data_IF_676096803925
#
_entry.id   IF_676096803925
#
_cell.length_a   1.000
_cell.length_b   1.000
_cell.length_c   1.000
_cell.angle_alpha   90.00
_cell.angle_beta   90.00
_cell.angle_gamma   90.00
#
_symmetry.space_group_name_H-M   'P 1'
#
loop_
_entity.id
_entity.type
_entity.pdbx_description
1 polymer ?
#
# COMPACT_ATOMS: atom_id res chain seq x y z
N UNK A 1 10.99 12.59 6.28
CA UNK A 1 11.53 12.63 5.52
C UNK A 1 12.05 11.63 4.12
N UNK A 2 12.44 10.76 5.16
CA UNK A 2 12.63 9.62 3.95
C UNK A 2 11.62 8.75 2.97
N UNK A 3 10.43 8.31 4.31
CA UNK A 3 9.49 8.28 3.78
C UNK A 3 8.48 8.72 2.91
N UNK A 4 8.76 10.74 2.38
CA UNK A 4 7.76 11.24 1.31
C UNK A 4 8.53 11.06 0.42
N UNK A 5 10.12 10.94 0.29
CA UNK A 5 10.43 10.50 -1.04
C UNK A 5 10.21 9.48 -1.45
N UNK A 6 10.11 8.24 -1.08
CA UNK A 6 9.60 7.22 -1.18
C UNK A 6 8.11 7.01 -1.91
N UNK A 7 7.53 7.22 -1.37
CA UNK A 7 5.85 7.95 -1.39
C UNK A 7 6.09 8.64 -2.99
N UNK A 8 6.66 9.94 -2.93
CA UNK A 8 7.01 10.92 -4.36
C UNK A 8 6.94 9.91 -5.39
N UNK A 9 8.41 9.10 -5.47
CA UNK A 9 8.71 8.38 -6.20
C UNK A 9 8.06 7.48 -6.80
N UNK A 10 6.94 6.38 -5.75
CA UNK A 10 5.88 5.38 -5.93
C UNK A 10 4.81 6.58 -6.78
N UNK A 11 4.55 7.55 -6.29
CA UNK A 11 3.39 8.43 -6.85
C UNK A 11 4.11 8.83 -8.86
N UNK A 12 4.98 9.41 -8.84
CA UNK A 12 6.03 9.01 -10.13
C UNK A 12 5.77 8.16 -10.87
N UNK A 13 6.18 6.90 -9.72
CA UNK A 13 6.20 5.86 -10.92
C UNK A 13 5.20 5.25 -11.61
N UNK A 14 4.02 5.16 -10.83
CA UNK A 14 2.41 4.88 -10.74
C UNK A 14 2.12 6.29 -12.52
N UNK A 15 2.45 7.71 -11.96
CA UNK A 15 1.60 8.36 -13.28
C UNK A 15 2.68 7.73 -14.74
N UNK A 16 3.79 7.57 -14.38
CA UNK A 16 4.44 6.68 -15.58
C UNK A 16 3.86 5.97 -16.31
N UNK A 17 3.71 4.71 -15.06
CA UNK A 17 2.74 3.56 -15.54
C UNK A 17 1.39 3.53 -16.74
N UNK A 18 0.72 4.84 -15.54
CA UNK A 18 -0.53 5.11 -16.49
C UNK A 18 -0.18 5.86 -17.70
N UNK A 19 0.49 6.39 -18.04
CA UNK A 19 0.72 7.26 -18.91
C UNK A 19 1.36 5.90 -20.18
N UNK A 20 2.26 4.95 -19.73
CA UNK A 20 2.19 3.93 -20.47
C UNK A 20 1.03 3.18 -21.41
N UNK A 21 0.41 2.38 -19.98
CA UNK A 21 -0.73 1.96 -20.43
C UNK A 21 -1.63 2.94 -21.24
N UNK A 22 -1.74 4.17 -21.33
CA UNK A 22 -2.83 4.89 -22.00
C UNK A 22 -2.33 4.57 -23.56
N UNK A 23 -0.73 4.94 -23.28
CA UNK A 23 0.12 4.92 -25.21
C UNK A 23 0.00 3.73 -25.77
N UNK A 24 0.08 2.57 -24.42
CA UNK A 24 -0.32 1.20 -25.08
C UNK A 24 -1.83 0.93 -25.73
N UNK A 25 -2.68 1.19 -25.28
CA UNK A 25 -4.33 1.32 -25.24
C UNK A 25 -4.44 1.65 -26.40
N UNK A 26 -3.92 2.98 -26.73
CA UNK A 26 -4.30 3.78 -27.88
C UNK A 26 -3.09 2.90 -29.39
N UNK A 27 -2.14 2.67 -29.00
CA UNK A 27 -1.75 1.34 -30.23
C UNK A 27 -2.49 -0.02 -30.24
N UNK A 28 -2.63 -0.39 -29.51
CA UNK A 28 -4.00 -1.51 -29.50
C UNK A 28 -5.01 -1.24 -30.63
N UNK A 29 -5.71 -0.05 -30.53
CA UNK A 29 -6.94 0.45 -31.45
C UNK A 29 -5.88 0.71 -32.66
N UNK A 30 -4.38 0.91 -33.05
CA UNK A 30 -4.01 0.99 -34.36
C UNK A 30 -3.47 -0.25 -35.00
N UNK A 31 -3.17 -1.21 -34.53
CA UNK A 31 -2.27 -2.21 -34.92
C UNK A 31 -3.12 -3.45 -35.22
N UNK A 32 -3.41 -3.74 -36.69
CA UNK A 32 -4.29 -4.84 -37.42
C UNK A 32 -3.56 -6.17 -37.74
N UNK A 33 -2.74 -6.47 -36.74
CA UNK A 33 -1.12 -7.50 -36.93
C UNK A 33 -1.46 -8.65 -35.81
N UNK A 34 -1.60 -9.97 -36.04
CA UNK A 34 -1.80 -10.97 -35.07
C UNK A 34 -0.68 -11.20 -34.59
N UNK A 35 0.64 -10.94 -34.83
CA UNK A 35 1.67 -11.44 -33.76
C UNK A 35 1.78 -10.38 -32.73
N UNK A 36 1.38 -8.80 -33.06
CA UNK A 36 1.78 -7.75 -32.50
C UNK A 36 1.07 -7.83 -31.15
N UNK A 37 -0.33 -8.42 -31.53
CA UNK A 37 -1.37 -8.34 -30.35
C UNK A 37 -1.18 -9.23 -29.14
N UNK A 38 -0.43 -10.78 -29.44
CA UNK A 38 -0.03 -11.74 -28.55
C UNK A 38 0.92 -11.28 -27.69
N UNK A 39 2.04 -10.36 -28.16
CA UNK A 39 3.07 -9.85 -27.44
C UNK A 39 2.65 -8.38 -26.82
N UNK A 40 2.21 -7.75 -27.25
CA UNK A 40 0.82 -6.87 -26.22
C UNK A 40 0.31 -7.43 -24.94
N UNK A 41 -0.25 -8.58 -24.97
CA UNK A 41 -1.43 -9.20 -23.99
C UNK A 41 -0.72 -9.55 -23.11
N UNK A 42 0.83 -10.18 -23.33
CA UNK A 42 1.85 -10.50 -22.84
C UNK A 42 2.17 -9.54 -21.89
N UNK A 43 2.74 -8.48 -22.57
CA UNK A 43 2.91 -7.00 -21.88
C UNK A 43 2.47 -6.49 -20.78
N UNK A 44 0.95 -6.59 -21.18
CA UNK A 44 0.42 -5.96 -20.49
C UNK A 44 -0.04 -7.06 -19.17
N UNK A 45 -0.07 -8.24 -19.61
CA UNK A 45 -0.14 -9.23 -17.67
C UNK A 45 0.82 -8.99 -17.03
N UNK A 46 2.06 -8.66 -17.36
CA UNK A 46 3.48 -8.61 -16.78
C UNK A 46 3.15 -7.42 -16.21
N UNK A 47 2.79 -6.29 -16.79
CA UNK A 47 2.64 -4.60 -16.42
C UNK A 47 1.71 -4.59 -15.01
N UNK A 48 0.71 -5.79 -15.37
CA UNK A 48 -0.33 -5.76 -14.12
C UNK A 48 0.34 -6.28 -13.01
N UNK A 49 0.81 -7.51 -13.32
CA UNK A 49 1.77 -8.68 -11.98
C UNK A 49 2.50 -7.20 -11.37
N UNK A 50 3.15 -6.44 -12.28
CA UNK A 50 4.54 -5.23 -11.49
C UNK A 50 3.65 -4.61 -10.75
N UNK A 51 2.37 -4.00 -11.22
CA UNK A 51 1.42 -3.11 -10.12
C UNK A 51 1.50 -3.61 -8.51
N UNK A 52 0.64 -4.81 -9.10
CA UNK A 52 0.27 -5.97 -7.61
C UNK A 52 1.29 -5.96 -6.77
N UNK A 53 2.51 -6.52 -7.08
CA UNK A 53 3.23 -6.47 -6.39
C UNK A 53 3.91 -5.35 -5.77
N UNK A 54 3.97 -4.22 -6.55
CA UNK A 54 4.14 -2.61 -6.23
C UNK A 54 3.49 -2.41 -4.64
N UNK A 55 1.90 -2.35 -5.10
CA UNK A 55 0.79 -2.29 -4.28
C UNK A 55 1.05 -3.23 -2.95
N UNK A 56 1.47 -4.14 -3.22
CA UNK A 56 1.38 -5.35 -1.80
C UNK A 56 2.57 -5.14 -1.51
N UNK A 57 3.77 -4.31 -1.64
CA UNK A 57 5.31 -3.96 -1.32
C UNK A 57 4.73 -2.87 -0.06
N UNK A 58 4.27 -1.83 -0.96
CA UNK A 58 3.64 -0.77 -0.15
C UNK A 58 2.62 -0.90 1.00
N UNK A 59 1.52 -1.62 1.21
CA UNK A 59 1.02 -2.23 2.08
C UNK A 59 1.58 -3.30 3.38
N UNK A 60 2.47 -3.69 2.73
CA UNK A 60 3.24 -4.46 3.63
C UNK A 60 4.44 -3.76 4.59
N UNK A 61 5.01 -3.05 3.83
CA UNK A 61 6.01 -1.57 4.63
C UNK A 61 4.76 -0.94 5.75
N UNK A 62 3.53 -0.41 4.82
CA UNK A 62 2.87 0.11 5.76
C UNK A 62 2.81 -0.72 7.23
N UNK A 63 1.92 -1.71 7.10
CA UNK A 63 1.98 -2.90 7.77
C UNK A 63 2.98 -3.04 8.60
N UNK A 64 3.89 -2.96 8.58
CA UNK A 64 5.20 -3.67 9.32
C UNK A 64 5.51 -2.15 9.98
N UNK A 65 5.03 -0.90 9.74
CA UNK A 65 5.01 0.55 10.64
C UNK A 65 4.12 0.38 11.39
N UNK A 66 2.99 0.04 11.47
CA UNK A 66 1.83 -0.10 12.47
C UNK A 66 2.17 -1.21 13.33
N UNK A 67 2.70 -2.31 12.82
CA UNK A 67 3.41 -3.52 13.79
C UNK A 67 4.44 -2.84 15.04
N UNK A 68 5.30 -2.48 14.17
CA UNK A 68 6.35 -2.04 15.41
C UNK A 68 6.15 -0.75 16.06
N UNK A 69 5.00 -0.08 15.40
CA UNK A 69 4.66 1.32 16.28
C UNK A 69 3.66 0.10 17.59
N UNK A 70 3.44 -0.61 17.61
CA UNK A 70 2.50 -1.23 18.86
C UNK A 70 3.14 -2.19 19.07
N UNK A 71 4.53 -2.57 18.87
CA UNK A 71 5.75 -3.34 19.54
C UNK A 71 6.39 -2.69 20.33
N UNK A 72 6.65 -1.26 20.18
CA UNK A 72 7.14 0.27 20.86
C UNK A 72 6.08 0.53 22.11
N UNK A 73 4.50 0.64 21.74
CA UNK A 73 3.81 0.14 22.78
C UNK A 73 4.04 -0.74 24.03
N UNK A 74 3.98 -1.98 23.49
CA UNK A 74 4.23 -3.00 24.03
C UNK A 74 5.31 -3.07 24.68
N UNK A 75 6.51 -2.70 24.58
CA UNK A 75 7.90 -2.78 25.48
C UNK A 75 7.50 -1.71 26.15
N UNK A 76 6.79 -0.26 26.02
CA UNK A 76 6.61 0.93 26.93
C UNK A 76 5.88 0.22 27.96
N UNK A 77 4.36 0.01 28.09
CA UNK A 77 4.31 -0.93 29.12
C UNK A 77 4.56 -2.35 29.74
N UNK A 78 5.59 -2.78 29.12
CA UNK A 78 6.53 -3.62 30.06
C UNK A 78 6.95 -3.08 31.11
N UNK A 79 8.00 -1.87 30.23
CA UNK A 79 8.94 -1.39 31.19
C UNK A 79 7.87 -0.55 32.57
N UNK A 80 6.62 -0.07 32.12
CA UNK A 80 5.89 0.35 32.95
C UNK A 80 5.45 -0.29 34.17
N UNK A 81 4.97 -1.65 34.09
CA UNK A 81 5.11 -2.43 35.36
C UNK A 81 5.99 -2.65 35.84
N UNK A 82 7.10 -2.68 35.53
CA UNK A 82 8.59 -3.09 36.53
C UNK A 82 8.34 -2.16 37.99
N UNK A 83 8.34 -3.22 38.99
CA UNK A 83 7.97 -2.31 40.49
C UNK A 83 9.27 -1.39 40.84
N UNK A 84 10.25 -1.96 40.01
CA UNK A 84 12.01 -1.39 40.49
C UNK A 84 12.44 -0.35 39.82
N UNK A 85 11.22 0.53 39.15
CA UNK A 85 11.50 1.45 38.03
C UNK A 85 11.23 2.71 38.99
N UNK A 86 12.70 3.78 38.82
CA UNK A 86 12.77 5.20 39.50
C UNK A 86 11.55 6.08 39.23
N UNK A 87 10.77 6.43 40.22
CA UNK A 87 9.70 7.75 39.89
C UNK A 87 10.12 8.25 38.79
N UNK A 88 11.41 8.97 38.67
CA UNK A 88 11.51 10.18 37.45
C UNK A 88 11.49 9.36 36.09
N UNK A 89 12.52 8.33 36.10
CA UNK A 89 12.05 7.75 34.77
C UNK A 89 10.74 7.53 34.23
N UNK A 90 10.02 7.18 35.51
CA UNK A 90 8.41 6.37 35.65
C UNK A 90 7.57 7.69 35.07
N UNK A 91 7.88 8.49 35.20
CA UNK A 91 7.14 10.00 34.87
C UNK A 91 7.84 10.58 32.96
N UNK A 92 8.79 10.28 32.54
CA UNK A 92 9.21 10.37 31.13
C UNK A 92 8.55 9.18 30.54
N UNK A 93 8.65 8.25 31.06
CA UNK A 93 7.70 6.71 29.85
C UNK A 93 6.24 7.20 29.80
N UNK A 94 5.60 7.87 30.92
CA UNK A 94 4.02 7.90 31.06
C UNK A 94 3.97 9.03 29.95
N UNK A 95 5.38 9.97 29.90
CA UNK A 95 4.67 11.15 28.97
C UNK A 95 5.25 10.31 27.34
N UNK A 96 6.34 9.58 27.25
CA UNK A 96 6.41 9.20 26.05
C UNK A 96 5.55 8.44 25.36
N UNK A 97 4.49 7.97 26.30
CA UNK A 97 3.29 6.79 26.60
C UNK A 97 2.14 7.96 25.86
N UNK A 98 2.23 8.71 26.27
CA UNK A 98 1.11 9.67 25.98
C UNK A 98 1.58 10.58 24.43
N UNK A 99 2.36 10.90 24.09
CA UNK A 99 2.91 11.09 23.13
C UNK A 99 2.81 9.71 22.45
N UNK A 100 3.11 8.88 22.34
CA UNK A 100 3.32 7.72 21.11
C UNK A 100 1.33 7.59 20.69
N UNK A 101 0.50 7.52 22.14
CA UNK A 101 -0.71 7.51 21.59
C UNK A 101 -1.18 8.24 21.10
N UNK A 102 -1.25 9.71 21.30
CA UNK A 102 -1.42 11.20 20.72
C UNK A 102 -1.25 11.00 19.55
N UNK A 103 -0.29 10.50 18.82
CA UNK A 103 0.46 10.83 17.58
C UNK A 103 0.18 9.26 16.66
N UNK A 104 -0.63 8.69 16.72
CA UNK A 104 -0.53 7.07 15.54
C UNK A 104 0.24 7.55 14.31
N UNK A 105 0.91 6.88 14.21
CA UNK A 105 1.16 6.29 12.42
C UNK A 105 0.48 5.78 12.08
N UNK A 106 -0.40 7.05 11.42
CA UNK A 106 -1.43 6.08 10.46
C UNK A 106 -1.07 6.75 8.65
N UNK A 107 -0.86 5.29 7.36
CA UNK A 107 -0.72 5.41 6.36
C UNK A 107 -2.15 5.78 5.57
N UNK A 108 -2.40 7.19 5.50
CA UNK A 108 -3.80 6.91 5.06
C UNK A 108 -3.29 7.72 3.37
N UNK A 109 -4.20 6.93 2.17
CA UNK A 109 -4.37 7.47 1.34
C UNK A 109 -5.22 9.30 0.64
N UNK A 110 -4.33 9.92 0.62
CA UNK A 110 -5.36 11.15 0.83
C UNK A 110 -6.83 11.39 1.60
N UNK A 111 -6.04 10.97 2.87
CA UNK A 111 -7.23 10.92 4.17
C UNK A 111 -8.52 10.16 3.98
N UNK A 112 -8.80 9.46 2.96
CA UNK A 112 -10.08 8.77 2.61
C UNK A 112 -10.09 7.30 3.28
N UNK A 113 -9.06 6.51 2.98
CA UNK A 113 -8.80 4.89 3.55
C UNK A 113 -7.28 4.87 3.74
N UNK A 114 -7.34 3.91 5.10
CA UNK A 114 -5.94 3.45 5.54
C UNK A 114 -5.30 2.94 4.52
N UNK A 115 -4.08 2.80 4.48
CA UNK A 115 -3.26 1.58 3.71
C UNK A 115 -2.67 0.36 4.47
N UNK A 116 -3.86 -0.38 4.61
CA UNK A 116 -3.70 -2.06 4.98
C UNK A 116 -4.16 -2.96 4.54
N UNK A 117 -4.11 -4.10 5.32
CA UNK A 117 -4.47 -5.59 3.97
C UNK A 117 -5.57 -5.56 3.47
N UNK A 118 -6.71 -5.40 4.37
CA UNK A 118 -8.13 -5.13 4.32
C UNK A 118 -7.96 -4.37 3.07
N UNK A 119 -7.34 -3.26 2.43
CA UNK A 119 -7.69 -2.79 1.58
C UNK A 119 -7.53 -3.85 0.15
N UNK A 120 -5.90 -4.28 0.40
CA UNK A 120 -5.89 -5.49 -1.15
C UNK A 120 -6.70 -6.09 -0.70
N UNK A 121 -7.53 -6.46 -0.14
CA UNK A 121 -8.06 -7.73 -0.48
C UNK A 121 -9.54 -7.52 -1.00
N UNK A 122 -10.18 -5.44 -0.63
CA UNK A 122 -11.05 -4.66 -1.26
C UNK A 122 -10.89 -5.06 -2.76
N UNK A 123 -9.58 -4.25 -3.14
CA UNK A 123 -9.11 -4.12 -4.70
C UNK A 123 -9.52 -5.16 -5.23
N UNK A 124 -8.56 -6.55 -4.66
CA UNK A 124 -9.16 -7.71 -5.62
C UNK A 124 -10.44 -8.14 -5.40
N UNK A 125 -11.17 -7.96 -4.84
CA UNK A 125 -12.62 -8.38 -4.84
C UNK A 125 -13.47 -7.80 -5.81
N UNK A 126 -13.01 -6.18 -5.46
CA UNK A 126 -13.63 -5.19 -6.49
C UNK A 126 -13.36 -5.84 -8.20
N UNK A 127 -12.20 -6.07 -8.35
CA UNK A 127 -11.55 -6.56 -9.71
C UNK A 127 -12.09 -7.91 -10.21
N UNK A 128 -12.14 -8.94 -9.37
CA UNK A 128 -12.67 -9.96 -9.18
C UNK A 128 -14.31 -9.78 -10.13
N UNK A 129 -15.29 -9.25 -8.72
CA UNK A 129 -16.50 -8.68 -9.36
C UNK A 129 -16.89 -8.34 -10.39
N UNK A 130 -15.77 -7.23 -10.85
CA UNK A 130 -16.11 -6.36 -12.43
C UNK A 130 -16.04 -7.41 -13.23
N UNK A 131 -14.94 -8.65 -13.22
CA UNK A 131 -14.58 -9.27 -13.94
C UNK A 131 -15.56 -10.29 -14.65
N UNK A 132 -16.24 -10.73 -13.67
CA UNK A 132 -17.55 -11.10 -13.41
C UNK A 132 -18.51 -10.92 -14.27
N UNK A 133 -18.84 -9.85 -13.28
CA UNK A 133 -19.53 -8.82 -14.50
C UNK A 133 -19.48 -8.22 -16.14
N UNK A 134 -18.25 -8.25 -16.54
CA UNK A 134 -18.09 -8.11 -17.96
C UNK A 134 -18.28 -9.42 -18.70
N UNK A 135 -17.76 -11.21 -17.99
CA UNK A 135 -17.03 -12.13 -18.96
C UNK A 135 -19.26 -12.22 -18.88
N UNK A 136 -19.86 -11.99 -17.61
CA UNK A 136 -21.35 -12.02 -18.07
C UNK A 136 -22.08 -11.08 -19.13
N UNK A 137 -21.58 -9.72 -19.22
CA UNK A 137 -22.60 -9.25 -20.38
C UNK A 137 -22.11 -8.63 -21.73
N UNK A 138 -20.32 -9.87 -21.94
CA UNK A 138 -19.80 -10.16 -23.13
C UNK A 138 -20.97 -11.36 -23.74
N UNK A 139 -21.83 -11.07 -23.58
CA UNK A 139 -22.80 -12.14 -24.26
C UNK A 139 -24.18 -11.72 -25.76
#
# INVERSE_FOLDING_TARGET
>A
MFTDLQILFSHIYILGYIMVDIVFAVRIISSDDQQTFVIMIILNLLSALEFAMLLFNVVYRCEKAYERRDDIISILDHVLVDKYINPMKKETLLDLRSLVYSRPIQFTAANFYRLDYSLVISFCSVLTTHTIILMQNVK
#
